data_IF_814139855879
#
_entry.id   IF_814139855879
#
_cell.length_a   1.000
_cell.length_b   1.000
_cell.length_c   1.000
_cell.angle_alpha   90.00
_cell.angle_beta   90.00
_cell.angle_gamma   90.00
#
_symmetry.space_group_name_H-M   'P 1'
#
loop_
_entity.id
_entity.type
_entity.pdbx_description
1 polymer ?
#
# COMPACT_ATOMS: atom_id res chain seq x y z
N UNK A 1 -5.53 -0.57 -20.16
CA UNK A 1 -4.14 -0.35 -20.40
C UNK A 1 -3.07 -1.25 -20.08
N UNK A 2 -1.79 -1.12 -19.77
CA UNK A 2 -1.10 -2.03 -18.85
C UNK A 2 -0.46 -0.66 -17.85
N UNK A 3 -0.07 -1.49 -16.79
CA UNK A 3 0.28 -1.40 -15.83
C UNK A 3 2.21 -2.05 -15.46
N UNK A 4 2.95 -0.31 -14.76
CA UNK A 4 3.98 -1.28 -14.05
C UNK A 4 4.00 -0.50 -12.63
N UNK A 5 4.21 -1.06 -11.74
CA UNK A 5 4.04 -0.39 -10.50
C UNK A 5 5.15 -0.83 -9.55
N UNK A 6 6.31 -0.08 -8.91
CA UNK A 6 7.15 -0.54 -8.03
C UNK A 6 7.15 0.16 -6.79
N UNK A 7 7.22 -0.45 -5.74
CA UNK A 7 7.01 0.75 -4.63
C UNK A 7 8.04 -0.21 -3.60
N UNK A 8 9.23 1.14 -2.92
CA UNK A 8 10.23 0.93 -2.56
C UNK A 8 10.00 1.25 -0.87
N UNK A 9 9.59 0.74 0.61
CA UNK A 9 9.75 0.98 1.73
C UNK A 9 10.85 0.83 2.52
N UNK A 10 11.08 1.61 3.26
CA UNK A 10 12.16 1.51 4.57
C UNK A 10 11.11 2.17 5.84
N UNK A 11 10.90 1.53 6.61
CA UNK A 11 9.81 2.03 7.67
C UNK A 11 10.91 0.91 9.00
N UNK A 12 11.84 1.76 9.81
CA UNK A 12 12.70 1.04 11.08
C UNK A 12 11.94 0.58 12.24
N UNK A 13 10.44 1.72 11.84
CA UNK A 13 9.85 1.52 12.99
C UNK A 13 8.64 -0.19 13.28
N UNK A 14 8.44 -0.29 11.63
CA UNK A 14 7.63 -1.66 11.36
C UNK A 14 8.44 -2.59 12.02
N UNK A 15 7.93 -4.15 11.76
CA UNK A 15 8.30 -5.08 12.15
C UNK A 15 9.28 -5.83 10.48
N UNK A 16 9.30 -5.19 9.78
CA UNK A 16 10.24 -5.19 8.34
C UNK A 16 11.00 -3.84 8.17
N UNK A 17 12.22 -4.09 7.60
CA UNK A 17 13.70 -2.86 7.96
C UNK A 17 13.11 -2.19 6.27
N UNK A 18 13.17 -3.51 5.46
CA UNK A 18 13.02 -2.92 3.97
C UNK A 18 11.81 -4.05 2.85
N UNK A 19 11.36 -3.12 2.25
CA UNK A 19 10.23 -3.95 1.38
C UNK A 19 10.22 -3.10 0.06
N UNK A 20 10.14 -4.03 -1.07
CA UNK A 20 10.41 -3.98 -2.36
C UNK A 20 9.01 -4.68 -3.04
N UNK A 21 7.93 -3.87 -3.48
CA UNK A 21 7.00 -4.32 -4.07
C UNK A 21 6.63 -4.04 -5.51
N UNK A 22 6.52 -4.90 -6.24
CA UNK A 22 6.24 -5.10 -7.58
C UNK A 22 5.27 -5.59 -8.14
N UNK A 23 4.69 -5.05 -8.94
CA UNK A 23 3.10 -5.37 -10.11
C UNK A 23 3.44 -5.15 -10.87
N UNK A 24 3.38 -5.94 -12.15
CA UNK A 24 2.58 -5.57 -13.84
C UNK A 24 1.34 -6.20 -14.02
N UNK A 25 0.48 -5.58 -15.03
CA UNK A 25 -0.69 -6.27 -14.87
C UNK A 25 -1.26 -5.34 -15.97
N UNK A 26 -2.82 -5.80 -16.15
CA UNK A 26 -3.95 -4.96 -17.28
C UNK A 26 -4.77 -3.77 -16.03
N UNK A 27 -5.06 -2.97 -16.66
CA UNK A 27 -6.17 -1.99 -16.25
C UNK A 27 -7.18 -1.58 -17.37
N UNK A 28 -8.44 -1.90 -16.47
CA UNK A 28 -9.65 -1.60 -17.33
C UNK A 28 -10.35 -0.26 -17.35
N UNK A 29 -10.44 0.85 -17.79
CA UNK A 29 -11.38 2.02 -16.93
C UNK A 29 -12.51 1.44 -17.30
N UNK A 30 -13.25 1.98 -16.46
CA UNK A 30 -15.00 1.38 -16.35
C UNK A 30 -15.77 2.72 -16.08
N UNK A 31 -15.49 3.38 -16.07
CA UNK A 31 -16.01 5.02 -16.20
C UNK A 31 -15.03 6.13 -16.26
N UNK A 32 -15.13 6.95 -17.25
CA UNK A 32 -14.01 7.72 -18.19
C UNK A 32 -15.10 9.42 -18.70
N UNK A 33 -15.77 9.81 -17.26
CA UNK A 33 -16.07 11.23 -18.12
C UNK A 33 -15.04 11.92 -17.24
N UNK A 34 -15.45 13.52 -17.64
CA UNK A 34 -14.94 14.77 -17.10
C UNK A 34 -14.26 14.55 -15.66
N UNK A 35 -15.95 14.42 -15.17
CA UNK A 35 -15.61 15.00 -13.33
C UNK A 35 -15.65 13.56 -12.43
N UNK A 36 -15.93 12.17 -13.26
CA UNK A 36 -15.96 10.88 -12.21
C UNK A 36 -14.73 9.85 -13.52
N UNK A 37 -14.58 9.14 -13.02
CA UNK A 37 -13.18 8.28 -13.62
C UNK A 37 -13.13 6.91 -12.39
N UNK A 38 -13.30 5.64 -13.06
CA UNK A 38 -13.10 4.86 -12.46
C UNK A 38 -12.45 3.29 -13.13
N UNK A 39 -11.72 3.00 -12.31
CA UNK A 39 -10.53 1.96 -12.77
C UNK A 39 -10.44 0.61 -12.20
N UNK A 40 -10.37 -0.25 -13.37
CA UNK A 40 -9.80 -1.67 -12.31
C UNK A 40 -8.34 -2.28 -12.90
N UNK A 41 -7.71 -2.62 -12.22
CA UNK A 41 -6.47 -3.17 -12.47
C UNK A 41 -6.07 -4.70 -11.72
N UNK A 42 -5.63 -5.21 -12.11
CA UNK A 42 -5.25 -6.90 -12.19
C UNK A 42 -3.77 -7.09 -12.55
N UNK A 43 -3.20 -7.64 -11.78
CA UNK A 43 -2.17 -8.73 -11.94
C UNK A 43 -0.77 -9.35 -11.40
N UNK A 44 -0.15 -10.31 -11.51
CA UNK A 44 0.71 -10.80 -10.90
C UNK A 44 1.57 -9.94 -10.20
N UNK A 45 1.68 -10.08 -8.98
CA UNK A 45 2.78 -9.04 -7.92
C UNK A 45 4.26 -9.76 -7.73
N UNK A 46 5.33 -9.32 -6.70
CA UNK A 46 6.03 -9.61 -6.16
C UNK A 46 6.49 -8.71 -4.82
N UNK A 47 6.70 -9.57 -4.18
CA UNK A 47 7.34 -8.98 -2.58
C UNK A 47 8.47 -9.55 -2.50
N UNK A 48 9.45 -8.51 -1.30
CA UNK A 48 10.68 -8.79 -1.43
C UNK A 48 10.85 -7.95 0.18
N UNK A 49 10.75 -8.85 1.19
CA UNK A 49 10.53 -8.18 2.81
C UNK A 49 11.99 -8.51 3.38
N UNK A 50 12.54 -7.61 3.69
CA UNK A 50 14.06 -8.08 4.61
C UNK A 50 13.44 -7.63 6.07
N UNK A 51 13.80 -9.09 6.81
CA UNK A 51 12.97 -8.72 8.24
C UNK A 51 13.53 -8.08 9.13
N UNK A 52 13.50 -7.32 10.57
CA UNK A 52 13.84 -6.80 10.98
C UNK A 52 15.08 -7.76 12.26
N UNK A 53 14.50 -8.49 12.38
CA UNK A 53 14.81 -9.92 13.87
C UNK A 53 16.35 -10.38 12.79
N UNK A 54 17.16 -10.02 13.33
CA UNK A 54 18.35 -11.26 13.18
C UNK A 54 18.29 -12.83 13.17
N UNK A 55 18.75 -13.95 12.16
CA UNK A 55 18.85 -15.31 12.58
C UNK A 55 18.84 -15.75 13.44
N UNK A 56 19.94 -15.05 14.03
CA UNK A 56 20.76 -15.20 15.66
C UNK A 56 20.08 -14.68 16.39
N UNK A 57 19.74 -15.30 17.82
CA UNK A 57 19.29 -14.52 19.11
C UNK A 57 19.44 -15.75 20.27
N UNK A 58 20.27 -15.64 20.92
CA UNK A 58 21.04 -14.10 21.44
C UNK A 58 22.03 -13.43 20.81
N UNK A 59 21.99 -12.09 20.53
CA UNK A 59 23.18 -11.41 19.99
C UNK A 59 24.74 -12.39 20.31
N UNK A 60 25.01 -12.68 19.77
CA UNK A 60 26.69 -13.21 19.59
C UNK A 60 28.00 -12.32 19.01
N UNK A 61 28.38 -11.63 19.46
CA UNK A 61 29.41 -11.05 18.48
C UNK A 61 30.79 -11.44 17.87
N UNK A 62 30.47 -12.76 17.90
CA UNK A 62 31.26 -14.07 17.17
C UNK A 62 30.68 -14.24 15.98
N UNK A 63 29.23 -13.96 15.98
CA UNK A 63 28.34 -14.51 14.66
C UNK A 63 28.09 -13.72 14.30
N UNK A 64 28.21 -13.70 12.60
CA UNK A 64 27.69 -13.05 11.54
C UNK A 64 26.00 -13.08 11.78
N UNK A 65 25.01 -12.72 11.95
CA UNK A 65 23.65 -12.58 11.45
C UNK A 65 23.09 -12.05 10.39
N UNK A 66 22.36 -12.96 9.95
CA UNK A 66 22.11 -12.83 8.41
C UNK A 66 20.89 -12.27 8.54
N UNK A 67 20.45 -11.49 7.88
CA UNK A 67 19.12 -10.69 7.40
C UNK A 67 18.51 -11.31 5.89
N UNK A 68 17.81 -12.61 6.04
CA UNK A 68 17.78 -12.67 4.47
C UNK A 68 16.75 -12.10 4.36
N UNK A 69 16.55 -11.72 3.00
CA UNK A 69 15.05 -11.42 2.34
C UNK A 69 14.30 -12.70 1.97
N UNK A 70 12.76 -12.32 2.07
CA UNK A 70 11.89 -13.46 2.05
C UNK A 70 11.06 -12.97 0.86
N UNK A 71 11.29 -13.58 -0.33
CA UNK A 71 10.39 -13.61 -1.85
C UNK A 71 9.64 -14.06 -1.24
N UNK A 72 8.42 -13.77 -2.34
CA UNK A 72 7.01 -13.93 -2.18
C UNK A 72 6.50 -13.31 -3.56
N UNK A 73 5.40 -14.58 -4.79
CA UNK A 73 4.76 -13.84 -5.87
C UNK A 73 3.65 -13.88 -4.76
N UNK A 74 2.71 -12.67 -5.72
CA UNK A 74 1.33 -12.33 -5.08
C UNK A 74 0.40 -12.21 -6.49
N UNK A 75 -0.33 -11.96 -5.85
CA UNK A 75 -1.39 -11.42 -6.85
C UNK A 75 -2.00 -10.30 -6.67
N UNK A 76 -2.26 -9.01 -7.51
CA UNK A 76 -2.58 -7.57 -6.87
C UNK A 76 -4.35 -7.41 -7.89
N UNK A 77 -4.68 -6.86 -6.64
CA UNK A 77 -5.94 -6.51 -7.80
C UNK A 77 -6.68 -4.93 -6.92
N UNK A 78 -6.61 -4.25 -7.66
CA UNK A 78 -7.35 -2.43 -7.47
C UNK A 78 -8.05 -1.55 -7.93
N UNK A 79 -9.42 -1.36 -6.80
CA UNK A 79 -10.47 -0.30 -7.86
C UNK A 79 -10.03 0.73 -7.44
N UNK A 80 -9.76 1.59 -8.33
CA UNK A 80 -9.50 3.68 -8.09
C UNK A 80 -10.32 4.11 -8.89
N UNK A 81 -11.29 4.95 -7.77
CA UNK A 81 -12.10 5.96 -7.79
C UNK A 81 -11.74 6.89 -7.64
N UNK A 82 -12.04 8.14 -8.35
CA UNK A 82 -11.80 9.30 -8.46
C UNK A 82 -13.31 10.55 -8.88
N UNK A 83 -13.43 11.58 -8.30
CA UNK A 83 -14.04 12.32 -8.90
C UNK A 83 -14.30 13.71 -7.96
N UNK A 84 -13.84 14.42 -9.43
CA UNK A 84 -13.79 15.98 -9.48
C UNK A 84 -15.17 16.49 -9.11
N UNK A 85 -15.33 16.53 -7.20
CA UNK A 85 -16.63 17.26 -6.89
C UNK A 85 -16.80 18.70 -7.27
N UNK A 86 -15.69 19.62 -7.75
CA UNK A 86 -15.77 20.91 -8.11
C UNK A 86 -14.50 21.09 -8.66
N UNK A 87 -13.53 22.26 -9.28
CA UNK A 87 -12.80 22.59 -9.63
C UNK A 87 -11.46 22.56 -9.14
N UNK A 88 -11.87 23.23 -7.32
CA UNK A 88 -11.20 23.30 -5.94
C UNK A 88 -11.29 21.62 -5.99
N UNK A 89 -12.17 20.82 -5.31
CA UNK A 89 -12.15 19.65 -4.86
C UNK A 89 -12.11 18.39 -5.37
N UNK A 90 -11.24 17.17 -5.16
CA UNK A 90 -11.41 15.89 -5.57
C UNK A 90 -11.30 15.40 -4.68
N UNK A 91 -12.00 14.20 -4.75
CA UNK A 91 -12.52 13.11 -3.92
C UNK A 91 -11.76 11.56 -4.58
N UNK A 92 -10.99 11.02 -4.10
CA UNK A 92 -10.31 9.16 -4.61
C UNK A 92 -10.57 8.79 -3.55
N UNK A 93 -11.02 7.67 -3.95
CA UNK A 93 -11.07 6.38 -3.43
C UNK A 93 -10.38 5.56 -4.35
N UNK A 94 -9.36 4.65 -3.23
CA UNK A 94 -8.31 3.48 -3.46
C UNK A 94 -8.76 2.49 -2.69
N UNK A 95 -9.29 1.48 -3.28
CA UNK A 95 -9.34 -0.26 -2.69
C UNK A 95 -8.34 -1.01 -3.63
N UNK A 96 -7.78 -1.71 -2.74
CA UNK A 96 -6.76 -3.01 -3.40
C UNK A 96 -6.75 -3.92 -2.58
N UNK A 97 -6.20 -4.98 -2.79
CA UNK A 97 -6.26 -6.39 -2.76
C UNK A 97 -4.89 -6.97 -2.70
N UNK A 98 -3.78 -7.33 -2.18
CA UNK A 98 -2.80 -8.27 -2.24
C UNK A 98 -2.90 -9.88 -1.85
N UNK A 99 -2.92 -11.01 -2.45
CA UNK A 99 -3.32 -12.41 -2.26
C UNK A 99 -2.02 -13.00 -2.28
N UNK A 100 -1.36 -13.63 -1.10
CA UNK A 100 0.18 -13.69 -1.42
C UNK A 100 -0.06 -15.72 -0.32
N UNK A 101 0.50 -16.65 -1.17
CA UNK A 101 0.16 -18.10 -0.60
C UNK A 101 1.39 -18.04 0.66
N UNK A 102 2.09 -17.27 1.22
CA UNK A 102 2.66 -17.79 2.77
C UNK A 102 2.38 -17.16 3.97
N UNK A 103 2.74 -17.91 5.14
CA UNK A 103 2.42 -18.01 6.20
C UNK A 103 3.09 -16.86 6.86
N UNK A 104 2.15 -15.59 6.92
CA UNK A 104 2.13 -14.25 7.73
C UNK A 104 1.75 -13.45 6.53
N UNK A 105 1.16 -13.65 5.69
CA UNK A 105 0.77 -12.47 4.56
C UNK A 105 -0.68 -13.04 3.69
N UNK A 106 -1.67 -13.81 4.00
CA UNK A 106 -3.16 -13.82 3.71
C UNK A 106 -3.14 -12.41 2.51
N UNK A 107 -4.59 -12.48 2.51
CA UNK A 107 -4.98 -11.13 1.59
C UNK A 107 -5.07 -10.00 2.76
N UNK A 108 -4.53 -9.26 1.85
CA UNK A 108 -4.12 -8.11 2.67
C UNK A 108 -4.93 -6.87 1.98
N UNK A 109 -6.15 -6.73 2.11
CA UNK A 109 -7.35 -5.46 1.46
C UNK A 109 -7.10 -3.92 2.46
N UNK A 110 -6.81 -2.95 1.67
CA UNK A 110 -6.64 -1.39 1.85
C UNK A 110 -7.38 -0.96 1.37
N UNK A 111 -8.30 -0.08 2.04
CA UNK A 111 -8.92 0.97 1.05
C UNK A 111 -8.55 2.43 2.11
N UNK A 112 -8.64 3.27 0.88
CA UNK A 112 -7.86 4.60 0.91
C UNK A 112 -9.22 5.54 0.44
N UNK A 113 -9.57 6.11 1.55
CA UNK A 113 -10.50 7.09 1.04
C UNK A 113 -9.76 8.64 1.28
N UNK A 114 -9.45 9.93 -0.07
CA UNK A 114 -8.74 10.99 0.47
C UNK A 114 -9.60 11.67 -0.42
N UNK A 115 -9.34 13.32 0.26
CA UNK A 115 -10.03 14.17 -0.32
C UNK A 115 -9.18 15.10 -0.22
N UNK A 116 -8.97 15.60 -1.76
CA UNK A 116 -7.65 17.23 -2.14
C UNK A 116 -8.70 18.13 -2.60
N UNK A 117 -8.52 19.27 -1.49
CA UNK A 117 -9.37 20.63 -1.68
C UNK A 117 -7.71 21.54 -2.04
N UNK A 118 -8.23 21.88 -3.19
CA UNK A 118 -7.19 23.23 -3.63
C UNK A 118 -7.33 24.65 -3.00
N UNK A 119 -6.62 25.55 -2.27
CA UNK A 119 -6.24 26.54 -1.49
C UNK A 119 -6.14 27.89 -2.80
N UNK A 120 -5.45 27.64 -3.53
CA UNK A 120 -5.05 28.94 -4.64
C UNK A 120 -4.62 27.82 -5.50
N UNK A 121 -3.67 28.22 -6.51
CA UNK A 121 -3.01 27.92 -7.85
C UNK A 121 -1.80 26.78 -7.24
N UNK A 122 -1.32 27.13 -6.35
CA UNK A 122 0.12 26.73 -6.02
C UNK A 122 -0.47 25.69 -4.34
N UNK A 123 -1.20 25.58 -3.90
CA UNK A 123 -1.45 25.28 -2.49
C UNK A 123 -2.55 24.39 -1.89
N UNK A 124 -2.43 23.31 -2.05
CA UNK A 124 -3.63 22.23 -1.31
C UNK A 124 -4.02 21.13 -0.36
N UNK A 125 -4.44 21.37 0.43
CA UNK A 125 -4.36 20.41 2.00
C UNK A 125 -5.50 19.34 0.93
N UNK A 126 -4.44 18.30 1.23
CA UNK A 126 -4.73 16.79 1.27
C UNK A 126 -5.39 15.85 3.16
N UNK A 127 -6.61 15.22 2.93
CA UNK A 127 -6.76 14.56 4.02
C UNK A 127 -7.44 13.15 3.64
N UNK A 128 -6.67 12.26 4.21
CA UNK A 128 -6.60 10.97 4.22
C UNK A 128 -7.17 9.82 4.88
N UNK A 129 -7.95 8.95 4.71
CA UNK A 129 -8.52 8.25 5.69
C UNK A 129 -8.39 6.56 5.37
N UNK A 130 -7.37 5.45 6.06
CA UNK A 130 -7.21 4.29 4.81
C UNK A 130 -7.23 3.07 6.49
N UNK A 131 -8.31 2.07 5.89
CA UNK A 131 -8.41 1.01 6.80
C UNK A 131 -7.55 -0.53 5.64
N UNK A 132 -7.04 -0.60 6.86
CA UNK A 132 -6.04 -1.77 6.25
C UNK A 132 -6.17 -2.73 6.75
N UNK A 133 -6.88 -3.88 6.64
CA UNK A 133 -7.40 -5.60 6.86
C UNK A 133 -6.81 -6.48 6.66
N UNK A 134 -5.76 -7.17 7.59
CA UNK A 134 -5.11 -8.19 7.17
C UNK A 134 -5.49 -9.82 7.93
N UNK A 135 -6.06 -10.72 6.66
CA UNK A 135 -6.78 -11.57 7.00
C UNK A 135 -6.42 -12.75 7.54
N UNK A 136 -4.68 -12.99 7.45
CA UNK A 136 -4.14 -13.88 8.28
C UNK A 136 -2.86 -13.45 9.41
N UNK A 137 -2.77 -13.18 10.52
CA UNK A 137 -2.20 -12.56 11.50
C UNK A 137 -1.30 -13.83 12.03
N UNK A 138 -0.62 -14.11 12.08
CA UNK A 138 0.83 -14.96 12.77
C UNK A 138 0.10 -14.90 14.60
N UNK A 139 0.20 -16.61 14.78
CA UNK A 139 -0.57 -16.49 15.55
C UNK A 139 0.53 -16.17 16.74
N UNK A 140 0.13 -15.35 18.14
CA UNK A 140 0.72 -14.72 19.46
C UNK A 140 0.80 -13.35 18.64
N UNK A 141 0.72 -12.61 18.33
CA UNK A 141 1.24 -11.22 17.25
C UNK A 141 -0.17 -10.59 18.12
N UNK A 142 0.28 -9.56 18.97
CA UNK A 142 -0.72 -8.31 19.68
C UNK A 142 -1.18 -7.36 18.81
N UNK A 143 -1.03 -7.59 17.23
CA UNK A 143 -1.54 -6.90 16.46
C UNK A 143 -2.79 -7.58 15.91
N UNK A 144 -3.84 -6.33 16.07
CA UNK A 144 -4.89 -6.18 15.22
C UNK A 144 -5.19 -6.70 13.20
N UNK A 145 -6.39 -7.26 13.01
CA UNK A 145 -6.74 -7.73 12.09
C UNK A 145 -7.05 -5.97 11.08
N UNK A 146 -7.16 -5.28 11.79
CA UNK A 146 -7.55 -3.89 11.24
C UNK A 146 -6.90 -2.85 11.87
N UNK A 147 -6.30 -2.65 10.85
CA UNK A 147 -5.47 -1.07 11.26
C UNK A 147 -6.20 0.29 10.64
N UNK A 148 -6.22 1.27 11.18
CA UNK A 148 -6.81 2.48 10.67
C UNK A 148 -5.82 3.59 11.02
N UNK A 149 -5.50 4.43 9.60
CA UNK A 149 -4.47 5.46 9.82
C UNK A 149 -5.25 6.68 8.90
N UNK A 150 -4.94 7.49 10.19
CA UNK A 150 -5.47 9.40 9.09
C UNK A 150 -4.49 9.79 9.27
N UNK A 151 -4.35 10.88 7.32
CA UNK A 151 -3.12 11.15 7.31
C UNK A 151 -3.85 12.58 6.76
N UNK A 152 -3.30 13.77 7.17
CA UNK A 152 -3.28 15.21 6.57
C UNK A 152 -2.06 15.73 6.03
N UNK A 153 -2.19 16.09 5.10
CA UNK A 153 -0.99 16.63 4.10
C UNK A 153 -1.55 18.22 3.82
N UNK A 154 -0.32 18.85 3.64
CA UNK A 154 -0.30 20.29 3.26
C UNK A 154 0.56 19.79 1.46
N UNK A 155 0.09 19.93 0.75
CA UNK A 155 0.99 19.91 -0.99
C UNK A 155 1.03 21.05 -1.55
N UNK A 156 2.11 21.35 -1.72
CA UNK A 156 2.59 22.50 -2.47
C UNK A 156 2.50 21.98 -4.29
N UNK A 157 2.00 22.60 -4.83
CA UNK A 157 2.42 22.10 -6.70
C UNK A 157 2.61 23.55 -7.20
N UNK A 158 3.57 23.65 -7.98
CA UNK A 158 3.62 24.72 -9.01
C UNK A 158 3.75 24.88 -10.48
#
# INVERSE_FOLDING_TARGET
YLYVLANYENDGFASYEQRLSESIGYGVKLVTEDTVRVSLEGGPAARHTQAQNPTCYPPNPFIICERPFEHEITGRAALNAEWDISEHATLKEKAESTFGPKKGGGIVTTSTTSIKAKINTSLALKAAFELRHVSEIPAGATTKKLDTKTTVKFVYDF
#
